data_IF_053931941881
#
_entry.id   IF_053931941881
#
_cell.length_a   1.000
_cell.length_b   1.000
_cell.length_c   1.000
_cell.angle_alpha   90.00
_cell.angle_beta   90.00
_cell.angle_gamma   90.00
#
_symmetry.space_group_name_H-M   'P 1'
#
loop_
_entity.id
_entity.type
_entity.pdbx_description
1 polymer ?
#
# COMPACT_ATOMS: atom_id res chain seq x y z
N UNK A 1 -12.16 -5.09 13.02
CA UNK A 1 -11.10 -5.82 12.19
C UNK A 1 -9.68 -4.50 12.11
N UNK A 2 -8.91 -4.82 12.36
CA UNK A 2 -7.59 -3.50 12.85
C UNK A 2 -7.01 -4.22 10.98
N UNK A 3 -7.22 -2.92 10.65
CA UNK A 3 -6.41 -2.53 9.25
C UNK A 3 -5.17 -2.28 9.45
N UNK A 4 -3.93 -2.74 9.43
CA UNK A 4 -3.05 -2.95 9.55
C UNK A 4 -2.30 -2.44 8.12
N UNK A 5 -1.69 -0.99 8.22
CA UNK A 5 -1.07 -0.32 7.15
C UNK A 5 0.30 -0.68 6.73
N UNK A 6 0.47 -1.46 6.18
CA UNK A 6 1.92 -2.23 6.01
C UNK A 6 2.51 -0.97 5.80
N UNK A 7 3.78 -0.98 6.80
CA UNK A 7 4.82 0.62 6.82
C UNK A 7 5.93 0.20 6.04
N UNK A 8 6.43 -1.29 5.63
CA UNK A 8 7.32 -2.04 4.90
C UNK A 8 6.98 -3.24 4.18
N UNK A 9 7.73 -3.11 2.87
CA UNK A 9 7.73 -4.04 1.71
C UNK A 9 8.09 -5.31 2.29
N UNK A 10 7.01 -6.40 2.44
CA UNK A 10 6.97 -7.66 2.99
C UNK A 10 8.45 -8.21 2.39
N UNK A 11 8.53 -7.97 0.95
CA UNK A 11 9.65 -8.76 0.00
C UNK A 11 10.89 -8.52 0.46
N UNK A 12 11.44 -7.09 0.64
CA UNK A 12 12.71 -6.93 1.11
C UNK A 12 13.06 -5.93 2.45
N UNK A 13 11.36 -6.05 2.95
CA UNK A 13 12.00 -5.00 4.04
C UNK A 13 11.93 -3.52 3.88
N UNK A 14 12.28 -3.12 2.98
CA UNK A 14 12.03 -1.70 2.52
C UNK A 14 10.61 -1.23 3.25
N UNK A 15 11.18 0.07 3.70
CA UNK A 15 10.04 1.14 3.82
C UNK A 15 9.76 2.54 2.46
N UNK A 16 10.99 2.12 1.37
CA UNK A 16 10.42 2.95 0.05
C UNK A 16 9.21 2.65 -0.55
N UNK A 17 8.48 2.66 -0.17
CA UNK A 17 6.72 2.38 -0.64
C UNK A 17 5.90 3.77 -1.44
N UNK A 18 5.53 3.61 -2.38
CA UNK A 18 4.84 4.57 -3.10
C UNK A 18 3.07 4.01 -3.29
N UNK A 19 2.39 4.50 -3.05
CA UNK A 19 0.91 4.44 -3.19
C UNK A 19 0.88 4.96 -4.73
N UNK A 20 0.21 4.19 -5.65
CA UNK A 20 0.07 4.49 -7.25
C UNK A 20 -1.74 4.23 -6.96
N UNK A 21 -2.19 5.40 -7.06
CA UNK A 21 -3.91 5.22 -7.62
C UNK A 21 -4.47 5.92 -8.99
N UNK A 22 -5.02 4.50 -9.22
CA UNK A 22 -5.69 4.30 -10.69
C UNK A 22 -7.36 4.29 -10.47
N UNK A 23 -7.60 4.68 -11.10
CA UNK A 23 -9.24 4.98 -11.10
C UNK A 23 -9.98 3.07 -11.05
N UNK A 24 -10.45 3.26 -9.15
CA UNK A 24 -10.76 2.23 -8.48
C UNK A 24 -10.22 1.10 -7.71
N UNK A 25 -9.07 1.50 -7.81
CA UNK A 25 -7.78 0.70 -7.52
C UNK A 25 -6.23 1.22 -6.38
N UNK A 26 -6.29 1.10 -5.86
CA UNK A 26 -5.29 1.27 -4.75
C UNK A 26 -3.50 0.71 -5.21
N UNK A 27 -2.69 1.15 -5.54
CA UNK A 27 -1.60 0.14 -5.44
C UNK A 27 -0.74 0.36 -5.02
N UNK A 28 0.04 -0.26 -4.05
CA UNK A 28 1.75 -0.05 -3.41
C UNK A 28 2.64 -0.61 -4.46
N UNK A 29 3.57 0.33 -4.31
CA UNK A 29 4.99 -0.08 -5.50
C UNK A 29 5.85 0.06 -4.35
N UNK A 30 6.86 -1.16 -4.24
CA UNK A 30 8.13 -0.67 -3.00
C UNK A 30 8.73 -0.53 -4.77
N UNK A 31 9.84 0.61 -4.67
CA UNK A 31 10.54 1.12 -5.07
C UNK A 31 12.04 0.16 -5.18
N UNK A 32 12.27 -0.95 -3.95
CA UNK A 32 13.38 -1.03 -4.28
C UNK A 32 13.62 -2.13 -4.50
N UNK A 33 12.90 -3.15 -4.57
CA UNK A 33 12.32 -4.45 -4.93
C UNK A 33 11.32 -4.32 -6.28
N UNK A 34 10.95 -3.27 -6.97
CA UNK A 34 9.76 -3.31 -8.00
C UNK A 34 8.63 -4.07 -7.75
N UNK A 35 7.95 -4.68 -6.54
CA UNK A 35 7.20 -5.61 -5.51
C UNK A 35 5.25 -4.65 -5.96
N UNK A 36 4.72 -4.65 -6.55
CA UNK A 36 3.35 -4.69 -6.45
C UNK A 36 2.34 -5.07 -5.76
N UNK A 37 1.90 -4.36 -4.81
CA UNK A 37 0.75 -5.04 -4.01
C UNK A 37 -0.73 -4.00 -3.98
N UNK A 38 -1.78 -5.17 -4.28
CA UNK A 38 -2.78 -3.96 -4.49
C UNK A 38 -3.26 -4.05 -2.67
N UNK A 39 -3.52 -2.79 -2.71
CA UNK A 39 -4.20 -2.39 -1.09
C UNK A 39 -5.58 -1.89 -1.18
N UNK A 40 -6.48 -2.34 -0.21
CA UNK A 40 -7.89 -2.16 0.23
C UNK A 40 -7.40 -1.24 0.67
N UNK A 41 -8.24 0.52 0.47
CA UNK A 41 -7.60 1.65 1.67
C UNK A 41 -9.37 1.80 1.82
N UNK A 42 -9.41 1.33 2.71
CA UNK A 42 -10.87 1.27 3.95
C UNK A 42 -11.03 2.91 4.18
N UNK A 43 -11.75 3.66 2.95
CA UNK A 43 -11.73 5.51 3.79
C UNK A 43 -12.85 5.01 4.74
N UNK A 44 -12.21 5.17 5.82
CA UNK A 44 -12.77 5.12 7.08
C UNK A 44 -13.28 6.88 6.87
N UNK A 45 -14.65 6.69 6.39
CA UNK A 45 -15.28 8.13 6.21
C UNK A 45 -15.19 8.93 7.63
N UNK A 46 -14.69 10.06 8.00
CA UNK A 46 -14.44 10.59 9.13
C UNK A 46 -14.95 11.69 8.70
N UNK A 47 -16.60 11.56 8.69
CA UNK A 47 -17.27 12.78 8.72
C UNK A 47 -19.07 12.74 8.36
#
# INVERSE_FOLDING_TARGET
MATKLLNYCPKCGSTELVVEIEPGQHNLLCRSCHLYCEIIIFDEGNN
#
